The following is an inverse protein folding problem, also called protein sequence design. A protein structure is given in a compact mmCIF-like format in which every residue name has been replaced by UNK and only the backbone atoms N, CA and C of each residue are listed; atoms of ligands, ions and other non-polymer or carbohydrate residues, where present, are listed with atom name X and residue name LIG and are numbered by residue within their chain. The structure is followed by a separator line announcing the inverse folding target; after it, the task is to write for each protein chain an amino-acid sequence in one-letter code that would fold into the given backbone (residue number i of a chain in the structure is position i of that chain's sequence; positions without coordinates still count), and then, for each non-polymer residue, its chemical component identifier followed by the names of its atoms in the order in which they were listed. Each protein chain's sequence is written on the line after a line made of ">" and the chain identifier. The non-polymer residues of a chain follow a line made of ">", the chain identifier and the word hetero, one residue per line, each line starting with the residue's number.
data_IF_666069470494
#
_entry.id   IF_666069470494
#
_cell.length_a   1.000
_cell.length_b   1.000
_cell.length_c   1.000
_cell.angle_alpha   90.00
_cell.angle_beta   90.00
_cell.angle_gamma   90.00
#
_symmetry.space_group_name_H-M   'P 1'
#
loop_
_entity.id
_entity.type
_entity.pdbx_description
1 polymer ?
#
# COMPACT_ATOMS: atom_id res chain seq x y z
N UNK A 1 10.70 7.72 6.87
CA UNK A 1 9.84 8.72 7.39
C UNK A 1 8.63 7.93 8.26
N UNK A 2 7.67 8.88 8.89
CA UNK A 2 6.55 8.11 9.20
C UNK A 2 5.27 8.80 8.66
N UNK A 3 4.65 8.00 8.48
CA UNK A 3 3.28 8.16 7.05
C UNK A 3 2.07 7.54 8.25
N UNK A 4 1.28 7.61 7.97
CA UNK A 4 -0.14 7.48 8.12
C UNK A 4 -0.77 6.56 6.76
N UNK A 5 -1.24 5.03 6.91
CA UNK A 5 -1.58 4.68 5.72
C UNK A 5 -2.91 4.47 5.89
N UNK A 6 -4.13 4.79 5.64
CA UNK A 6 -5.42 4.74 5.45
C UNK A 6 -6.10 3.62 4.02
N UNK A 7 -6.35 2.48 4.77
CA UNK A 7 -5.86 1.19 3.81
C UNK A 7 -7.69 0.87 4.13
N UNK A 8 -7.94 0.01 2.92
CA UNK A 8 -9.62 -0.39 2.59
C UNK A 8 -9.22 -1.59 2.86
N UNK A 9 -9.94 -1.68 4.09
CA UNK A 9 -10.25 -3.50 4.27
C UNK A 9 -11.50 -3.76 4.46
N UNK A 10 -12.01 -5.25 3.97
CA UNK A 10 -13.17 -6.17 4.20
C UNK A 10 -12.47 -7.82 4.15
N UNK A 11 -13.00 -7.93 5.25
CA UNK A 11 -12.59 -9.22 5.49
C UNK A 11 -13.19 -10.40 4.56
N UNK A 12 -14.31 -9.97 3.71
CA UNK A 12 -15.08 -11.46 3.26
C UNK A 12 -16.04 -10.55 2.17
N UNK A 13 -16.87 -11.08 1.10
CA UNK A 13 -17.64 -10.42 0.56
C UNK A 13 -19.14 -10.16 1.21
N UNK A 14 -19.50 -10.48 2.29
CA UNK A 14 -20.22 -9.88 2.95
C UNK A 14 -20.18 -8.88 3.89
N UNK A 15 -19.02 -8.19 4.31
CA UNK A 15 -18.72 -7.56 5.39
C UNK A 15 -18.90 -5.81 4.24
N UNK A 16 -19.26 -5.07 4.61
CA UNK A 16 -19.19 -3.32 4.07
C UNK A 16 -17.70 -3.13 3.80
N UNK A 17 -17.28 -3.68 4.35
CA UNK A 17 -15.44 -2.83 4.51
C UNK A 17 -15.50 -1.74 4.81
N UNK A 18 -14.20 -0.73 5.00
CA UNK A 18 -13.99 0.20 5.01
C UNK A 18 -12.32 0.91 5.61
N UNK A 19 -12.27 1.68 5.48
CA UNK A 19 -10.87 2.12 5.71
C UNK A 19 -10.54 2.18 7.00
N UNK A 20 -9.11 1.48 7.55
CA UNK A 20 -8.12 1.34 8.58
C UNK A 20 -7.18 2.06 8.74
N UNK A 21 -6.40 2.83 9.96
CA UNK A 21 -5.69 3.84 10.23
C UNK A 21 -4.37 2.57 10.22
N UNK A 22 -3.73 2.61 9.58
CA UNK A 22 -2.20 2.31 10.25
C UNK A 22 -1.35 3.62 9.98
N UNK A 23 -0.61 3.92 11.51
CA UNK A 23 0.77 4.34 11.89
C UNK A 23 1.97 3.82 11.59
N UNK A 24 2.99 3.99 10.40
CA UNK A 24 4.17 3.26 10.42
C UNK A 24 5.20 4.39 10.25
N UNK A 25 6.43 3.72 10.83
CA UNK A 25 7.93 5.11 10.96
C UNK A 25 8.87 3.59 10.30
N UNK A 26 10.16 4.30 10.32
CA UNK A 26 11.13 3.45 9.75
C UNK A 26 11.18 3.41 8.01
N UNK A 27 10.20 4.44 7.34
CA UNK A 27 9.81 3.72 5.52
C UNK A 27 10.89 4.51 5.72
N UNK A 28 12.22 3.95 4.37
CA UNK A 28 12.69 5.23 3.63
C UNK A 28 12.57 5.26 2.71
N UNK A 29 13.26 6.35 1.61
CA UNK A 29 13.04 7.02 0.42
C UNK A 29 12.84 6.25 -0.64
N UNK A 30 13.73 5.36 -0.65
CA UNK A 30 14.20 4.25 -1.70
C UNK A 30 13.48 3.22 -1.75
N UNK A 31 13.10 2.81 -0.73
CA UNK A 31 11.47 1.13 -0.49
C UNK A 31 10.67 1.58 -1.84
N UNK A 32 10.71 0.67 -2.68
CA UNK A 32 9.66 0.51 -3.37
C UNK A 32 8.00 0.73 -2.30
N UNK A 33 7.02 1.05 -3.39
CA UNK A 33 5.57 1.08 -2.26
C UNK A 33 4.71 -0.21 -1.62
N UNK A 34 5.31 -1.24 -2.69
CA UNK A 34 5.06 -2.74 -2.03
C UNK A 34 5.93 -3.11 -0.97
N UNK A 35 7.06 -2.53 -0.60
CA UNK A 35 8.12 -3.13 0.57
C UNK A 35 7.86 -2.37 1.87
N UNK A 36 6.85 -1.05 1.50
CA UNK A 36 6.16 -0.27 2.60
C UNK A 36 5.51 -1.47 2.92
N UNK A 37 4.34 -1.56 2.05
CA UNK A 37 3.42 -2.31 2.71
C UNK A 37 3.74 -4.41 3.29
N UNK A 38 4.65 -4.56 2.60
CA UNK A 38 5.83 -5.66 3.72
C UNK A 38 6.45 -5.05 5.32
N UNK A 39 7.03 -4.25 5.16
CA UNK A 39 6.90 -3.62 6.67
C UNK A 39 6.18 -3.36 7.65
N UNK A 40 4.82 -2.76 6.80
CA UNK A 40 3.35 -2.88 7.96
C UNK A 40 3.01 -4.69 7.73
N UNK A 41 3.55 -5.59 6.82
CA UNK A 41 2.42 -6.61 7.07
C UNK A 41 3.16 -7.46 8.37
N UNK A 42 4.45 -7.15 7.90
CA UNK A 42 5.39 -8.20 9.23
C UNK A 42 4.99 -7.24 10.86
N UNK A 43 4.70 -5.90 10.49
CA UNK A 43 4.52 -5.40 12.27
C UNK A 43 3.16 -5.92 12.57
N UNK A 44 2.06 -6.56 11.74
CA UNK A 44 0.80 -6.89 11.52
C UNK A 44 0.66 -8.37 12.14
N UNK A 45 1.50 -9.24 11.63
CA UNK A 45 1.58 -10.24 11.59
C UNK A 45 2.76 -10.10 13.26
N UNK A 46 3.43 -9.90 13.52
CA UNK A 46 4.52 -9.46 14.84
C UNK A 46 3.45 -9.47 15.93
N UNK A 47 2.20 -8.93 15.70
CA UNK A 47 0.86 -8.30 16.41
C UNK A 47 0.07 -9.38 16.96
N UNK A 48 0.18 -10.26 15.57
CA UNK A 48 -1.21 -11.41 15.50
C UNK A 48 -2.21 -11.00 15.05
N UNK A 49 -2.24 -9.92 14.21
CA UNK A 49 -3.12 -9.26 13.32
C UNK A 49 -3.51 -10.01 11.99
N UNK A 50 -4.17 -9.85 11.19
CA UNK A 50 -4.43 -10.07 10.17
C UNK A 50 -3.47 -8.91 9.03
N UNK A 51 -2.32 -9.74 7.88
CA UNK A 51 -2.17 -8.57 7.33
C UNK A 51 -2.58 -8.07 5.85
N UNK A 52 -2.38 -7.11 5.65
CA UNK A 52 -2.94 -6.40 4.15
C UNK A 52 -2.72 -7.55 3.22
N UNK A 53 -3.84 -7.80 2.56
CA UNK A 53 -4.22 -8.41 1.22
C UNK A 53 -3.82 -7.76 0.14
N UNK A 54 -2.77 -7.70 -0.55
CA UNK A 54 -3.15 -7.09 -2.19
C UNK A 54 -1.68 -7.96 -2.87
N UNK A 55 -2.36 -8.15 -4.30
CA UNK A 55 -1.63 -9.19 -5.53
C UNK A 55 -0.28 -8.45 -5.46
N UNK A 56 0.60 -9.03 -5.60
CA UNK A 56 1.61 -8.71 -5.85
C UNK A 56 2.48 -10.57 -6.24
N UNK A 57 3.59 -10.14 -7.73
CA UNK A 57 4.49 -11.38 -8.31
C UNK A 57 6.14 -10.70 -8.68
N UNK A 58 5.95 -10.24 -9.83
CA UNK A 58 6.93 -10.05 -10.32
C UNK A 58 7.45 -9.22 -9.68
N UNK A 59 7.24 -8.08 -9.02
CA UNK A 59 7.84 -6.74 -8.76
C UNK A 59 8.65 -6.16 -9.54
N UNK A 60 8.67 -6.36 -10.88
CA UNK A 60 9.33 -5.48 -11.71
C UNK A 60 8.32 -4.62 -12.19
N UNK A 61 7.36 -4.44 -12.53
CA UNK A 61 6.52 -3.94 -13.87
C UNK A 61 5.82 -4.66 -14.61
N UNK A 62 5.97 -5.90 -14.82
CA UNK A 62 6.01 -6.59 -15.96
C UNK A 62 4.47 -7.68 -15.97
N UNK A 63 4.31 -8.12 -14.64
CA UNK A 63 3.43 -9.24 -14.62
C UNK A 63 1.69 -8.07 -14.85
N UNK A 64 1.19 -7.18 -14.25
CA UNK A 64 0.53 -6.23 -14.08
C UNK A 64 -0.61 -6.56 -12.82
N UNK A 65 -0.17 -7.37 -12.17
CA UNK A 65 -0.43 -7.84 -10.88
C UNK A 65 -0.87 -6.49 -9.90
N UNK A 66 0.09 -5.77 -9.50
CA UNK A 66 0.23 -4.65 -8.16
C UNK A 66 -0.49 -3.65 -8.42
N UNK A 67 -2.31 -3.87 -9.05
CA UNK A 67 -2.33 -2.94 -9.35
C UNK A 67 -3.88 -2.48 -8.09
N UNK A 68 -2.78 -1.33 -7.51
CA UNK A 68 -3.53 -0.39 -6.77
C UNK A 68 -4.21 0.84 -6.59
N UNK A 69 -4.83 1.33 -6.11
CA UNK A 69 -5.37 2.81 -6.03
C UNK A 69 -4.91 3.36 -5.01
N UNK A 70 -4.25 4.95 -5.07
CA UNK A 70 -3.09 5.02 -4.26
C UNK A 70 -3.37 6.85 -4.41
N UNK A 71 -3.83 7.84 -3.48
CA UNK A 71 -4.39 8.77 -3.44
C UNK A 71 -5.38 9.20 -4.06
N UNK A 72 -6.20 8.05 -4.89
CA UNK A 72 -6.91 8.43 -5.89
C UNK A 72 -6.47 8.22 -7.42
N UNK A 73 -5.36 8.00 -7.53
CA UNK A 73 -4.63 7.62 -8.68
C UNK A 73 -4.27 6.34 -9.15
N UNK A 74 -4.23 5.71 -9.73
CA UNK A 74 -4.22 4.50 -10.20
C UNK A 74 -2.47 4.16 -10.19
N UNK A 75 -2.14 3.00 -9.64
CA UNK A 75 -0.32 3.25 -9.23
C UNK A 75 0.05 4.58 -8.43
N UNK A 76 -0.89 5.77 -8.26
CA UNK A 76 -0.13 6.47 -7.48
C UNK A 76 -0.02 7.89 -8.18
N UNK A 77 1.27 8.60 -7.24
CA UNK A 77 1.16 10.00 -8.04
C UNK A 77 2.80 10.33 -9.22
N UNK A 78 3.40 8.90 -9.86
CA UNK A 78 4.48 8.77 -10.58
C UNK A 78 3.75 8.32 -11.72
N UNK A 79 4.34 9.18 -12.52
CA UNK A 79 4.09 8.58 -13.97
C UNK A 79 4.73 7.41 -15.02
N UNK A 80 3.94 7.06 -15.57
CA UNK A 80 4.21 5.81 -16.19
C UNK A 80 5.27 4.60 -15.99
N UNK A 81 4.27 4.67 -14.32
CA UNK A 81 5.03 3.39 -13.56
C UNK A 81 4.13 2.53 -13.01
N UNK A 82 4.27 1.23 -12.74
CA UNK A 82 3.53 0.42 -11.62
C UNK A 82 3.69 0.19 -10.20
N UNK A 83 2.95 -0.22 -9.59
CA UNK A 83 2.54 0.48 -8.05
C UNK A 83 4.35 -0.22 -7.66
N UNK A 84 4.42 -1.27 -7.93
CA UNK A 84 6.04 -2.12 -7.69
C UNK A 84 6.59 -1.33 -8.17
N UNK A 85 7.27 -0.26 -8.91
CA UNK A 85 7.74 1.01 -9.49
C UNK A 85 7.80 2.07 -8.65
N UNK A 86 6.74 2.19 -7.51
CA UNK A 86 6.33 3.64 -6.91
C UNK A 86 7.51 3.56 -5.90
N UNK A 87 8.17 4.56 -5.74
CA UNK A 87 8.89 4.73 -4.68
C UNK A 87 8.61 5.75 -3.60
N UNK A 88 8.77 5.32 -2.51
CA UNK A 88 8.55 6.21 -1.27
C UNK A 88 8.98 7.76 -1.70
N UNK A 89 9.86 7.93 -2.04
CA UNK A 89 10.56 9.37 -2.26
C UNK A 89 9.45 10.25 -3.17
N UNK A 90 8.20 9.88 -3.55
CA UNK A 90 7.32 10.59 -3.78
C UNK A 90 6.03 11.25 -3.19
N UNK A 91 6.67 10.16 -1.79
CA UNK A 91 5.58 11.30 -0.46
C UNK A 91 6.24 11.78 0.68
N UNK A 92 5.97 12.55 1.39
CA UNK A 92 6.64 13.34 2.36
C UNK A 92 6.66 12.63 4.01
N UNK A 93 7.69 13.20 4.75
CA UNK A 93 7.58 12.84 5.99
C UNK A 93 5.76 13.40 6.88
N UNK A 94 5.06 12.50 7.58
CA UNK A 94 4.22 12.85 8.30
C UNK A 94 2.89 12.66 7.37
N UNK A 95 2.65 12.02 5.97
CA UNK A 95 2.11 12.58 4.70
C UNK A 95 1.09 11.48 5.54
N UNK A 96 -0.38 11.76 5.39
CA UNK A 96 -1.33 10.76 4.75
C UNK A 96 -1.21 9.73 3.85
N UNK A 97 -0.98 8.51 3.08
CA UNK A 97 -1.69 7.75 2.03
C UNK A 97 -2.75 6.98 2.20
N UNK A 98 -4.17 7.34 1.32
CA UNK A 98 -5.44 6.40 0.77
C UNK A 98 -4.60 5.18 -0.12
N UNK A 99 -5.49 3.93 0.35
CA UNK A 99 -4.63 3.07 -0.35
C UNK A 99 -6.31 1.77 -0.62
N UNK A 100 -6.55 2.18 -1.78
CA UNK A 100 -8.10 1.28 -2.15
C UNK A 100 -7.71 0.26 -3.41
N UNK A 101 -8.76 -0.99 -3.28
CA UNK A 101 -9.07 -1.69 -4.81
C UNK A 101 -8.80 -0.61 -5.69
N UNK A 102 -9.25 -1.05 -6.56
CA UNK A 102 -9.81 -0.83 -8.24
C UNK A 102 -10.70 -1.17 -7.96
N UNK A 103 -12.02 0.22 -8.11
CA UNK A 103 -13.34 -0.04 -8.34
C UNK A 103 -14.00 -0.03 -9.22
N UNK A 104 -14.82 -0.88 -9.71
CA UNK A 104 -15.89 -1.28 -10.71
C UNK A 104 -16.98 -0.20 -11.11
#
# INVERSE_FOLDING_TARGET
>A
MKLTLKIWRQKNAQDKGGIVDYPIDGIEPDMSFLEMLDVLNEQLINKGEEPVAFDHDCREGICGMCSLFINGEAHGPDRGVTTCQLHMRMFKDGDTIFIEPFRA
#
